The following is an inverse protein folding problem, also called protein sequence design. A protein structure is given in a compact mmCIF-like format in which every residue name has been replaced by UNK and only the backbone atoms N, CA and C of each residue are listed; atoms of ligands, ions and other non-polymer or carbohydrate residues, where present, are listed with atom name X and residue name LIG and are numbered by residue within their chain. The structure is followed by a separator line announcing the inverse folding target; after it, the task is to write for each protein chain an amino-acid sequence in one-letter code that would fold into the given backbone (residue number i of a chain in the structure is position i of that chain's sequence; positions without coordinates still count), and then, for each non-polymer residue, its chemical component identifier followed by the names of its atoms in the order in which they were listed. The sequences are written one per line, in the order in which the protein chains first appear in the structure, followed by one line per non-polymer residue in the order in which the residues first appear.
data_IF_639871232711
#
_entry.id   IF_639871232711
#
_cell.length_a   1.000
_cell.length_b   1.000
_cell.length_c   1.000
_cell.angle_alpha   90.00
_cell.angle_beta   90.00
_cell.angle_gamma   90.00
#
_symmetry.space_group_name_H-M   'P 1'
#
loop_
_entity.id
_entity.type
_entity.pdbx_description
1 polymer ?
#
# COMPACT_ATOMS: atom_id res chain seq x y z
N UNK A 1 3.96 -15.65 -6.07
CA UNK A 1 5.14 -14.51 -6.09
C UNK A 1 4.64 -14.90 -3.95
N UNK A 2 5.47 -15.07 -3.56
CA UNK A 2 5.64 -15.33 -1.75
C UNK A 2 5.81 -14.03 -2.16
N UNK A 3 5.72 -13.25 -1.06
CA UNK A 3 5.87 -11.52 -0.90
C UNK A 3 5.81 -11.10 0.65
N UNK A 4 6.10 -12.31 1.11
CA UNK A 4 6.18 -12.40 2.97
C UNK A 4 8.04 -11.61 2.84
N UNK A 5 8.97 -11.53 1.64
CA UNK A 5 10.40 -10.92 2.42
C UNK A 5 10.97 -10.30 1.32
N UNK A 6 9.50 -9.58 0.11
CA UNK A 6 10.60 -8.14 -1.02
C UNK A 6 10.39 -7.08 -0.69
N UNK A 7 11.40 -6.38 -0.55
CA UNK A 7 11.18 -4.90 -0.41
C UNK A 7 11.24 -4.06 -1.67
N UNK A 8 10.29 -3.58 -1.96
CA UNK A 8 10.15 -2.72 -3.23
C UNK A 8 11.02 -1.20 -2.72
N UNK A 9 12.03 -0.68 -3.19
CA UNK A 9 12.44 0.61 -3.46
C UNK A 9 12.07 1.41 -4.30
N UNK A 10 11.17 2.25 -4.25
CA UNK A 10 10.65 3.56 -5.04
C UNK A 10 11.34 5.16 -4.18
N UNK A 11 11.27 5.54 -5.46
CA UNK A 11 11.81 6.92 -5.50
C UNK A 11 9.78 7.87 -4.68
N UNK A 12 10.34 8.27 -3.74
CA UNK A 12 8.99 9.94 -3.43
C UNK A 12 8.99 10.97 -4.34
N UNK A 13 8.10 10.75 -5.17
CA UNK A 13 7.65 12.26 -6.29
C UNK A 13 7.54 13.40 -5.58
N UNK A 14 7.32 14.47 -6.35
CA UNK A 14 7.51 15.83 -5.65
C UNK A 14 6.46 16.54 -5.05
N UNK A 15 5.24 15.55 -4.75
CA UNK A 15 4.44 15.84 -3.59
C UNK A 15 4.41 14.83 -2.40
N UNK A 16 5.27 14.15 -2.37
CA UNK A 16 5.71 13.43 -1.32
C UNK A 16 4.66 11.70 -1.21
N UNK A 17 4.70 11.57 -2.41
CA UNK A 17 4.18 10.14 -2.40
C UNK A 17 4.85 9.35 -2.92
N UNK A 18 4.73 7.98 -2.59
CA UNK A 18 4.43 6.89 -3.20
C UNK A 18 3.81 6.24 -4.16
N UNK A 19 4.55 5.38 -5.20
CA UNK A 19 3.50 3.94 -6.31
C UNK A 19 3.71 2.72 -5.77
N UNK A 20 2.36 2.22 -5.25
CA UNK A 20 2.34 1.03 -5.04
C UNK A 20 2.14 -0.24 -5.95
N UNK A 21 3.60 -1.22 -6.37
CA UNK A 21 3.30 -1.66 -7.39
C UNK A 21 2.53 -2.48 -7.79
N UNK A 22 1.99 -2.87 -9.21
CA UNK A 22 0.56 -3.73 -9.36
C UNK A 22 0.53 -5.16 -8.35
N UNK A 23 1.86 -5.73 -8.27
CA UNK A 23 1.59 -6.95 -7.58
C UNK A 23 0.73 -6.76 -6.11
N UNK A 24 1.46 -5.85 -5.67
CA UNK A 24 0.59 -5.59 -4.61
C UNK A 24 -0.84 -5.16 -4.51
N UNK A 25 -1.15 -4.35 -5.24
CA UNK A 25 -2.70 -4.05 -5.67
C UNK A 25 -3.64 -5.28 -5.96
N UNK A 26 -2.63 -6.41 -6.53
CA UNK A 26 -3.61 -7.40 -6.90
C UNK A 26 -3.67 -8.39 -5.58
N UNK A 27 -2.88 -8.31 -4.72
CA UNK A 27 -2.55 -9.28 -3.82
C UNK A 27 -3.36 -8.57 -2.70
N UNK A 28 -3.74 -7.74 -2.87
CA UNK A 28 -4.12 -6.87 -1.47
C UNK A 28 -5.71 -6.19 -2.20
N UNK A 29 -6.04 -6.86 -3.24
CA UNK A 29 -7.30 -6.91 -3.90
C UNK A 29 -7.56 -5.12 -3.85
N UNK A 30 -6.60 -3.67 -4.51
CA UNK A 30 -7.08 -2.48 -4.74
C UNK A 30 -7.40 -1.93 -5.70
N UNK A 31 -8.52 -1.73 -5.71
CA UNK A 31 -8.92 -0.53 -7.22
C UNK A 31 -8.71 0.81 -7.45
N UNK A 32 -8.62 0.98 -8.47
CA UNK A 32 -8.54 2.41 -9.04
C UNK A 32 -9.34 3.10 -7.90
N UNK A 33 -8.95 4.23 -7.56
CA UNK A 33 -10.12 5.15 -7.10
C UNK A 33 -10.23 4.93 -5.87
N UNK A 34 -9.73 3.58 -5.55
CA UNK A 34 -10.20 3.13 -3.29
C UNK A 34 -9.75 3.63 -2.47
N UNK A 35 -10.68 3.93 -1.29
CA UNK A 35 -9.76 4.72 -0.31
C UNK A 35 -9.17 3.69 0.57
N UNK A 36 -7.86 4.27 0.74
CA UNK A 36 -7.00 3.07 1.65
C UNK A 36 -6.56 3.85 2.61
N UNK A 37 -6.60 2.65 4.03
CA UNK A 37 -6.17 3.33 5.49
C UNK A 37 -4.86 3.43 5.53
N UNK A 38 -4.39 4.64 6.05
CA UNK A 38 -3.01 4.71 6.39
C UNK A 38 -3.08 5.59 7.82
N UNK A 39 -1.92 4.79 8.17
CA UNK A 39 -1.71 4.92 9.92
C UNK A 39 -0.33 4.69 10.16
N UNK A 40 0.29 5.30 11.04
CA UNK A 40 1.91 5.20 11.69
C UNK A 40 2.37 4.55 12.99
N UNK A 41 2.54 3.64 12.87
CA UNK A 41 3.10 2.44 14.14
C UNK A 41 4.76 2.30 14.32
N UNK A 42 5.40 2.51 15.44
CA UNK A 42 6.40 2.00 15.64
C UNK A 42 7.45 2.93 14.65
N UNK A 43 7.16 4.07 14.07
CA UNK A 43 7.73 4.85 13.40
C UNK A 43 7.86 4.61 11.57
N UNK A 44 6.91 3.28 11.68
CA UNK A 44 6.65 3.14 10.17
C UNK A 44 5.11 3.41 9.50
N UNK A 45 5.44 3.30 8.24
CA UNK A 45 4.18 3.33 7.41
C UNK A 45 2.84 2.24 7.27
N UNK A 46 2.06 2.11 7.60
CA UNK A 46 0.79 1.28 7.57
C UNK A 46 -0.19 1.47 6.51
N UNK A 47 0.03 0.59 5.61
CA UNK A 47 -1.34 0.49 4.55
C UNK A 47 -2.29 -0.63 4.50
N UNK A 48 -3.44 -0.69 4.64
CA UNK A 48 -4.08 -1.38 4.89
C UNK A 48 -5.83 -0.90 4.12
N UNK A 49 -6.23 -2.28 3.92
CA UNK A 49 -7.59 -2.27 2.89
C UNK A 49 -8.54 -1.82 3.68
N UNK A 50 -9.34 -0.70 3.55
CA UNK A 50 -10.66 -0.83 4.20
C UNK A 50 -11.73 -1.87 3.92
N UNK A 51 -11.54 -2.59 4.90
CA UNK A 51 -12.78 -3.58 4.93
C UNK A 51 -14.32 -2.63 5.22
N UNK A 52 -14.59 -1.68 4.11
CA UNK A 52 -16.14 -1.89 4.56
C UNK A 52 -17.18 -2.75 4.75
N UNK A 53 -17.38 -3.34 6.10
CA UNK A 53 -18.39 -4.02 6.82
C UNK A 53 -19.45 -3.81 6.87
N UNK A 54 -20.18 -3.73 5.12
CA UNK A 54 -21.64 -3.43 5.57
C UNK A 54 -22.45 -4.50 5.96
#
# INVERSE_FOLDING_TARGET
MNLENNYFLRKVDELGRVVLPLEIRRELDIKQAETIKVSIEDGKIIIEKVCNKG
#
